data_IF_714381305083
#
_entry.id   IF_714381305083
#
_cell.length_a   1.000
_cell.length_b   1.000
_cell.length_c   1.000
_cell.angle_alpha   90.00
_cell.angle_beta   90.00
_cell.angle_gamma   90.00
#
_symmetry.space_group_name_H-M   'P 1'
#
loop_
_entity.id
_entity.type
_entity.pdbx_description
1 polymer ?
#
# COMPACT_ATOMS: atom_id res chain seq x y z
N UNK A 1 -40.02 15.17 20.14
CA UNK A 1 -38.65 15.34 18.95
C UNK A 1 -37.91 17.19 19.17
N UNK A 2 -38.80 17.75 20.01
CA UNK A 2 -38.28 19.31 19.95
C UNK A 2 -37.41 19.43 20.99
N UNK A 3 -37.67 19.28 22.36
CA UNK A 3 -36.91 19.51 23.25
C UNK A 3 -35.56 18.94 23.66
N UNK A 4 -35.68 17.54 23.26
CA UNK A 4 -34.04 16.66 22.68
C UNK A 4 -33.00 17.72 22.47
N UNK A 5 -33.37 17.96 20.94
CA UNK A 5 -32.46 18.53 19.82
C UNK A 5 -31.81 20.22 20.33
N UNK A 6 -32.58 20.95 21.52
CA UNK A 6 -32.34 22.37 21.70
C UNK A 6 -31.77 22.55 23.08
N UNK A 7 -31.19 21.45 23.88
CA UNK A 7 -30.35 21.78 24.73
C UNK A 7 -28.87 21.35 24.51
N UNK A 8 -28.06 22.31 24.88
CA UNK A 8 -26.39 22.07 25.15
C UNK A 8 -26.44 20.56 25.55
N UNK A 9 -27.24 19.95 26.21
CA UNK A 9 -26.48 18.39 27.06
C UNK A 9 -26.68 17.44 25.99
N UNK A 10 -25.72 16.59 26.24
CA UNK A 10 -26.09 14.78 25.74
C UNK A 10 -27.17 14.72 25.28
N UNK A 11 -27.70 14.10 24.41
CA UNK A 11 -28.76 13.45 24.42
C UNK A 11 -28.66 11.87 24.15
N UNK A 12 -28.93 11.23 25.12
CA UNK A 12 -28.93 9.81 26.04
C UNK A 12 -29.72 9.11 25.87
N UNK A 13 -29.74 7.74 25.38
CA UNK A 13 -30.63 6.60 25.48
C UNK A 13 -31.97 6.79 24.29
N UNK A 14 -32.01 7.86 23.60
CA UNK A 14 -33.05 7.74 22.54
C UNK A 14 -33.72 7.50 21.75
N UNK A 15 -34.97 6.94 21.20
CA UNK A 15 -34.63 6.14 20.14
C UNK A 15 -35.34 7.06 18.87
N UNK A 16 -34.98 7.02 17.55
CA UNK A 16 -34.76 7.56 16.69
C UNK A 16 -34.95 7.18 15.30
N UNK A 17 -34.96 5.57 15.61
CA UNK A 17 -35.41 4.39 14.49
C UNK A 17 -36.32 4.88 13.72
N UNK A 18 -36.30 4.71 12.45
CA UNK A 18 -36.98 4.50 11.07
C UNK A 18 -37.84 5.47 10.96
N UNK A 19 -37.05 6.86 11.65
CA UNK A 19 -37.12 8.45 11.13
C UNK A 19 -36.86 8.88 10.28
N UNK A 20 -37.10 9.77 9.37
CA UNK A 20 -37.00 10.75 8.15
C UNK A 20 -36.14 11.78 8.85
N UNK A 21 -35.08 12.15 8.38
CA UNK A 21 -34.66 13.87 8.54
C UNK A 21 -33.91 14.44 7.81
N UNK A 22 -34.95 15.41 6.90
CA UNK A 22 -34.17 15.97 6.33
C UNK A 22 -33.73 17.49 6.79
N UNK A 23 -32.80 17.70 6.44
CA UNK A 23 -32.08 19.54 5.99
C UNK A 23 -32.16 19.47 7.99
N UNK A 24 -32.34 18.43 8.84
CA UNK A 24 -32.09 18.66 10.06
C UNK A 24 -30.73 19.09 11.07
N UNK A 25 -30.71 20.00 11.52
CA UNK A 25 -29.14 20.24 12.57
C UNK A 25 -29.08 19.50 13.32
N UNK A 26 -27.65 18.88 13.55
CA UNK A 26 -27.19 17.84 14.74
C UNK A 26 -25.57 18.68 14.66
N UNK A 27 -25.52 19.76 14.59
CA UNK A 27 -24.28 20.22 14.74
C UNK A 27 -23.69 20.74 16.05
N UNK A 28 -22.57 19.72 16.22
CA UNK A 28 -21.75 19.89 17.56
C UNK A 28 -22.70 19.23 18.65
N UNK A 29 -23.70 18.54 18.39
CA UNK A 29 -24.23 17.79 19.30
C UNK A 29 -23.83 16.84 19.71
N UNK A 30 -23.95 16.07 20.76
CA UNK A 30 -23.68 14.78 21.52
C UNK A 30 -24.69 13.81 22.05
N UNK A 31 -24.19 12.60 21.06
CA UNK A 31 -25.41 11.24 20.91
C UNK A 31 -24.92 10.20 22.06
N UNK A 32 -25.58 9.43 22.92
CA UNK A 32 -24.54 8.49 23.56
C UNK A 32 -25.53 6.91 23.86
N UNK A 33 -25.51 6.76 23.52
CA UNK A 33 -26.68 4.71 23.69
C UNK A 33 -27.88 5.09 22.77
N UNK A 34 -28.03 5.87 21.82
CA UNK A 34 -29.33 6.73 20.92
C UNK A 34 -28.94 5.47 19.64
N UNK A 35 -30.61 4.94 19.61
CA UNK A 35 -31.04 4.12 18.40
C UNK A 35 -31.36 4.83 17.12
N UNK A 36 -30.35 4.63 16.03
CA UNK A 36 -30.40 5.61 14.56
C UNK A 36 -30.81 4.24 13.78
N UNK A 37 -31.28 3.01 14.11
CA UNK A 37 -31.34 2.00 13.37
C UNK A 37 -32.39 2.52 12.22
N UNK A 38 -32.67 1.89 10.74
CA UNK A 38 -33.15 2.54 9.57
C UNK A 38 -33.53 4.18 9.60
N UNK A 39 -32.85 4.77 9.99
CA UNK A 39 -32.76 5.78 10.18
C UNK A 39 -32.77 6.82 8.22
N UNK A 40 -33.26 7.43 8.01
CA UNK A 40 -32.83 8.10 6.15
C UNK A 40 -32.12 9.74 7.42
N UNK A 41 -31.26 9.83 6.97
CA UNK A 41 -30.77 11.27 7.06
C UNK A 41 -30.18 12.00 5.88
N UNK A 42 -31.22 12.90 5.35
CA UNK A 42 -30.72 13.58 3.60
C UNK A 42 -30.28 15.09 4.02
N UNK A 43 -29.20 15.70 3.36
CA UNK A 43 -29.18 17.19 3.75
C UNK A 43 -28.72 17.41 5.18
N UNK A 44 -28.61 16.63 6.41
CA UNK A 44 -28.35 16.90 7.85
C UNK A 44 -26.90 17.75 7.30
N UNK A 45 -26.63 18.42 8.51
CA UNK A 45 -25.87 18.93 9.32
C UNK A 45 -25.62 18.21 10.43
N UNK A 46 -24.36 17.58 10.08
CA UNK A 46 -23.53 16.57 11.44
C UNK A 46 -22.27 17.22 11.63
N UNK A 47 -22.07 18.70 11.23
CA UNK A 47 -20.63 18.95 11.62
C UNK A 47 -20.49 18.87 12.81
N UNK A 48 -18.80 18.25 13.36
CA UNK A 48 -18.59 18.10 14.70
C UNK A 48 -19.57 17.66 15.66
N UNK A 49 -20.70 16.74 15.08
CA UNK A 49 -21.83 15.73 16.26
C UNK A 49 -20.74 14.29 16.33
N UNK A 50 -20.87 14.55 18.02
CA UNK A 50 -20.39 13.01 18.31
C UNK A 50 -21.13 11.69 19.16
N UNK A 51 -21.19 10.82 18.27
CA UNK A 51 -22.13 9.77 18.74
C UNK A 51 -21.08 8.71 19.15
N UNK A 52 -21.83 8.20 20.25
CA UNK A 52 -20.76 7.23 21.07
C UNK A 52 -21.66 5.99 21.68
N UNK A 53 -21.29 4.48 20.84
CA UNK A 53 -22.07 3.65 21.36
C UNK A 53 -23.99 3.77 20.86
N UNK A 54 -24.22 4.26 19.90
CA UNK A 54 -25.40 4.08 19.07
C UNK A 54 -25.29 3.45 17.85
N UNK A 55 -26.26 3.08 17.68
CA UNK A 55 -26.93 1.93 16.58
C UNK A 55 -27.28 3.19 15.28
N UNK A 56 -26.82 2.60 14.13
CA UNK A 56 -27.31 3.35 13.01
C UNK A 56 -27.08 2.21 11.98
N UNK A 57 -27.58 0.52 12.70
CA UNK A 57 -28.25 -0.25 11.67
C UNK A 57 -29.03 -0.33 10.52
N UNK A 58 -28.27 -0.52 9.37
CA UNK A 58 -29.56 0.03 8.35
C UNK A 58 -29.83 1.60 7.75
N UNK A 59 -28.78 2.31 8.40
CA UNK A 59 -29.07 3.40 8.72
C UNK A 59 -28.65 4.19 6.80
N UNK A 60 -29.53 5.31 6.48
CA UNK A 60 -29.16 5.76 5.01
C UNK A 60 -28.54 7.12 4.86
N UNK A 61 -27.27 7.28 4.52
CA UNK A 61 -26.47 8.64 5.18
C UNK A 61 -26.39 9.55 3.81
N UNK A 62 -27.20 9.87 3.16
CA UNK A 62 -27.06 10.99 2.08
C UNK A 62 -26.86 12.44 1.95
N UNK A 63 -26.07 12.76 1.15
CA UNK A 63 -25.51 14.05 1.21
C UNK A 63 -25.80 15.44 2.50
N UNK A 64 -25.04 14.67 3.71
CA UNK A 64 -25.37 14.91 4.75
C UNK A 64 -23.52 16.20 4.81
N UNK A 65 -23.82 17.11 5.45
CA UNK A 65 -22.35 17.60 5.46
C UNK A 65 -21.71 17.30 6.78
N UNK A 66 -20.66 16.35 6.64
CA UNK A 66 -19.99 15.63 7.88
C UNK A 66 -18.36 15.84 7.85
N UNK A 67 -18.87 17.03 8.40
CA UNK A 67 -17.00 17.70 8.85
C UNK A 67 -16.67 17.41 10.15
N UNK A 68 -15.37 17.20 10.23
CA UNK A 68 -15.46 16.87 11.98
C UNK A 68 -16.60 15.89 13.20
N UNK A 69 -17.12 15.00 12.29
CA UNK A 69 -17.93 14.22 13.17
C UNK A 69 -17.49 13.36 13.53
N UNK A 70 -18.16 12.52 14.33
CA UNK A 70 -17.34 10.97 15.55
C UNK A 70 -18.36 10.31 15.57
N UNK A 71 -17.94 9.09 14.93
CA UNK A 71 -18.70 7.68 15.16
C UNK A 71 -17.62 6.81 16.14
N UNK A 72 -18.72 6.99 17.50
CA UNK A 72 -17.38 5.86 18.19
C UNK A 72 -17.90 4.59 19.20
N UNK A 73 -17.23 3.47 18.72
CA UNK A 73 -18.38 2.23 19.52
C UNK A 73 -19.46 2.42 19.16
N UNK A 74 -19.86 2.34 17.45
CA UNK A 74 -21.13 2.46 17.09
C UNK A 74 -21.37 1.27 16.29
N UNK A 75 -22.57 0.85 16.50
CA UNK A 75 -23.27 0.22 15.21
C UNK A 75 -24.15 0.60 13.51
N UNK A 76 -23.12 0.32 12.75
CA UNK A 76 -23.49 0.84 11.60
C UNK A 76 -23.70 -0.27 10.37
N UNK A 77 -23.65 -1.63 10.69
CA UNK A 77 -23.97 -2.65 10.18
C UNK A 77 -24.95 -2.34 8.65
N UNK A 78 -24.76 -2.77 7.48
CA UNK A 78 -25.38 -2.76 6.35
C UNK A 78 -25.88 -1.18 6.05
N UNK A 79 -25.68 -0.08 6.70
CA UNK A 79 -25.62 1.29 6.46
C UNK A 79 -24.91 2.16 4.59
N UNK A 80 -25.70 2.85 4.71
CA UNK A 80 -25.55 3.50 3.19
C UNK A 80 -24.94 4.68 3.21
N UNK A 81 -24.33 4.62 2.52
CA UNK A 81 -23.33 6.19 2.48
C UNK A 81 -23.50 6.47 1.24
N UNK A 82 -23.62 7.69 0.89
CA UNK A 82 -23.40 8.80 -0.17
C UNK A 82 -23.21 10.33 0.08
N UNK A 83 -22.09 10.78 -0.80
CA UNK A 83 -22.10 12.06 -0.13
C UNK A 83 -20.43 12.39 -0.15
N UNK A 84 -19.67 13.51 0.78
CA UNK A 84 -18.82 14.07 0.95
C UNK A 84 -18.87 13.95 2.61
N UNK A 85 -17.53 13.36 2.94
CA UNK A 85 -16.85 13.00 4.35
C UNK A 85 -15.93 13.86 4.46
N UNK A 86 -15.79 14.83 5.59
CA UNK A 86 -14.17 15.58 5.67
C UNK A 86 -13.64 15.59 7.14
N UNK A 87 -12.85 14.99 7.56
CA UNK A 87 -12.01 15.01 9.07
C UNK A 87 -12.86 14.22 9.78
N UNK A 88 -13.73 13.39 9.26
CA UNK A 88 -14.81 12.23 10.60
C UNK A 88 -13.63 11.36 10.74
N UNK A 89 -14.27 10.79 12.01
CA UNK A 89 -13.11 9.69 12.66
C UNK A 89 -14.49 8.31 12.96
N UNK A 90 -14.49 7.47 12.48
CA UNK A 90 -14.96 6.41 13.14
C UNK A 90 -14.15 5.54 13.41
N UNK A 91 -13.83 5.05 14.69
CA UNK A 91 -13.38 4.38 15.52
C UNK A 91 -14.32 3.38 16.63
N UNK A 92 -13.69 1.81 16.54
CA UNK A 92 -14.36 0.94 17.09
C UNK A 92 -15.95 0.52 16.57
N UNK A 93 -15.76 0.98 15.30
CA UNK A 93 -17.35 1.22 14.42
C UNK A 93 -17.74 0.38 13.85
N UNK A 94 -18.98 -0.95 14.13
CA UNK A 94 -18.99 -1.88 13.33
C UNK A 94 -19.82 -1.24 11.98
N UNK A 95 -19.16 -1.42 10.61
CA UNK A 95 -19.61 -1.08 9.56
C UNK A 95 -19.71 -2.58 8.67
N UNK A 96 -20.12 -3.72 9.50
CA UNK A 96 -20.26 -4.82 7.84
C UNK A 96 -21.48 -4.95 7.26
N UNK A 97 -20.95 -5.30 6.02
CA UNK A 97 -22.21 -5.17 4.46
C UNK A 97 -22.21 -3.74 4.53
N UNK A 98 -21.76 -2.86 4.95
CA UNK A 98 -21.80 -1.21 4.42
C UNK A 98 -21.99 -1.37 3.38
N UNK A 99 -22.47 -0.18 2.60
CA UNK A 99 -22.55 0.38 1.20
C UNK A 99 -21.86 1.77 0.89
N UNK A 100 -20.88 2.22 0.24
CA UNK A 100 -20.06 3.56 -0.05
C UNK A 100 -20.31 3.41 -1.27
N UNK A 101 -21.39 4.65 -1.90
CA UNK A 101 -21.26 4.44 -3.26
C UNK A 101 -20.73 5.98 -3.38
N UNK A 102 -19.69 6.45 -3.98
CA UNK A 102 -19.48 7.59 -4.70
C UNK A 102 -18.88 9.14 -3.30
N UNK A 103 -18.39 8.20 -2.65
CA UNK A 103 -18.63 8.98 -1.77
C UNK A 103 -17.13 9.45 -1.53
N UNK A 104 -16.86 10.89 -1.36
CA UNK A 104 -15.94 11.17 -1.27
C UNK A 104 -15.12 11.85 0.39
N UNK A 105 -14.25 10.85 0.54
CA UNK A 105 -13.40 10.93 2.26
C UNK A 105 -12.22 11.72 1.97
N UNK A 106 -12.41 12.81 2.76
CA UNK A 106 -11.22 13.38 3.06
C UNK A 106 -10.41 13.70 4.41
N UNK A 107 -9.36 13.69 4.63
CA UNK A 107 -8.56 13.54 5.83
C UNK A 107 -9.52 13.08 6.82
N UNK A 108 -10.27 11.75 6.78
CA UNK A 108 -10.84 11.08 7.46
C UNK A 108 -10.09 9.81 8.34
N UNK A 109 -10.46 9.04 9.42
CA UNK A 109 -9.73 8.90 10.16
C UNK A 109 -11.09 6.81 10.40
N UNK A 110 -10.47 6.08 9.83
CA UNK A 110 -11.40 4.43 9.71
C UNK A 110 -10.07 4.03 10.88
N UNK A 111 -10.67 3.95 12.61
CA UNK A 111 -9.62 3.10 13.18
C UNK A 111 -9.79 1.83 13.57
N UNK A 112 -9.49 0.79 13.91
CA UNK A 112 -9.88 -0.35 14.50
C UNK A 112 -11.68 -0.46 14.17
N UNK A 113 -11.96 -0.24 12.97
CA UNK A 113 -13.67 -0.60 12.30
C UNK A 113 -13.81 -2.18 11.85
N UNK A 114 -14.69 -2.71 11.86
CA UNK A 114 -15.03 -3.78 11.15
C UNK A 114 -15.68 -3.50 9.78
N UNK A 115 -14.90 -3.39 8.70
CA UNK A 115 -15.44 -3.57 7.07
C UNK A 115 -16.22 -4.68 6.60
N UNK A 116 -16.33 -5.92 7.31
CA UNK A 116 -16.45 -7.05 6.46
C UNK A 116 -17.45 -6.87 6.00
N UNK A 117 -17.13 -7.87 4.43
CA UNK A 117 -18.66 -7.42 3.51
C UNK A 117 -18.77 -5.83 3.25
N UNK A 118 -18.19 -5.05 3.34
CA UNK A 118 -17.89 -3.61 2.88
C UNK A 118 -17.89 -3.68 1.64
N UNK A 119 -18.85 -2.75 0.98
CA UNK A 119 -18.62 -2.36 -0.41
C UNK A 119 -18.20 -0.78 -0.57
N UNK A 120 -17.15 -0.52 -1.36
CA UNK A 120 -16.87 0.83 -1.70
C UNK A 120 -16.52 0.89 -2.89
N UNK A 121 -17.78 2.00 -3.89
CA UNK A 121 -17.89 1.63 -4.82
C UNK A 121 -18.08 3.20 -5.73
N UNK A 122 -16.91 3.56 -6.32
CA UNK A 122 -17.05 4.75 -7.03
C UNK A 122 -16.38 5.74 -6.82
N UNK A 123 -15.62 5.90 -4.73
CA UNK A 123 -15.33 6.21 -4.19
C UNK A 123 -13.76 7.33 -4.17
N UNK A 124 -13.83 8.30 -3.84
CA UNK A 124 -12.41 9.02 -3.80
C UNK A 124 -12.17 9.14 -2.02
N UNK A 125 -10.59 8.75 -2.05
CA UNK A 125 -10.17 8.89 -0.70
C UNK A 125 -8.59 9.55 -0.85
N UNK A 126 -9.13 10.90 0.19
CA UNK A 126 -7.83 11.33 -0.24
C UNK A 126 -7.46 11.52 1.58
N UNK A 127 -6.15 11.63 1.52
CA UNK A 127 -5.59 11.48 2.78
C UNK A 127 -6.17 10.74 4.28
N UNK A 128 -6.56 9.84 3.86
CA UNK A 128 -7.33 9.35 4.79
C UNK A 128 -6.67 7.68 5.29
N UNK A 129 -6.33 8.21 6.81
CA UNK A 129 -6.19 6.72 7.79
C UNK A 129 -6.73 5.79 7.81
N UNK A 130 -6.70 4.54 7.24
CA UNK A 130 -7.25 3.27 7.57
C UNK A 130 -6.45 2.06 8.49
N UNK A 131 -7.13 2.20 9.74
CA UNK A 131 -5.66 1.51 10.51
C UNK A 131 -6.35 0.41 11.05
N UNK A 132 -5.79 -0.65 11.36
CA UNK A 132 -6.24 -2.10 11.97
C UNK A 132 -7.51 -2.70 11.43
N UNK A 133 -7.85 -2.98 10.34
CA UNK A 133 -9.22 -2.74 10.36
C UNK A 133 -9.68 -4.28 9.90
N UNK A 134 -11.06 -4.99 10.07
CA UNK A 134 -11.65 -6.25 10.07
C UNK A 134 -11.92 -6.45 8.72
N UNK A 135 -11.51 -6.78 7.64
CA UNK A 135 -11.80 -6.10 6.01
C UNK A 135 -12.06 -7.31 5.46
N UNK A 136 -12.20 -8.45 5.66
CA UNK A 136 -12.74 -9.52 5.00
C UNK A 136 -13.82 -9.51 4.21
N UNK A 137 -13.89 -10.42 2.73
CA UNK A 137 -14.79 -9.67 2.13
C UNK A 137 -15.17 -8.57 1.15
N UNK A 138 -14.26 -7.50 1.80
CA UNK A 138 -14.29 -6.18 1.41
C UNK A 138 -14.20 -5.93 -0.50
N UNK A 139 -15.32 -5.60 -0.95
CA UNK A 139 -15.06 -4.81 -2.09
C UNK A 139 -14.64 -3.57 -2.68
N UNK A 140 -13.18 -3.12 -3.42
CA UNK A 140 -13.35 -1.92 -3.88
C UNK A 140 -13.41 -1.97 -5.40
N UNK A 141 -13.88 -1.15 -6.03
CA UNK A 141 -14.68 -1.14 -7.35
C UNK A 141 -14.79 0.32 -7.62
N UNK A 142 -13.83 0.67 -8.78
CA UNK A 142 -13.47 2.06 -9.28
C UNK A 142 -13.45 2.97 -8.63
N UNK A 143 -12.40 2.75 -7.72
CA UNK A 143 -12.05 3.61 -6.52
C UNK A 143 -10.69 4.19 -6.61
N UNK A 144 -10.79 5.79 -6.34
CA UNK A 144 -9.30 6.21 -6.25
C UNK A 144 -9.01 6.35 -4.86
N UNK A 145 -7.57 6.18 -4.93
CA UNK A 145 -6.51 6.41 -3.20
C UNK A 145 -5.95 6.80 -3.24
N UNK A 146 -6.09 7.56 -3.16
CA UNK A 146 -4.89 9.08 -2.82
C UNK A 146 -4.02 9.48 -1.81
N UNK A 147 -2.91 8.99 -1.43
CA UNK A 147 -1.88 9.59 -0.06
C UNK A 147 -2.83 8.94 1.06
N UNK A 148 -3.20 8.22 1.32
CA UNK A 148 -4.33 7.44 2.20
C UNK A 148 -2.86 6.23 2.90
N UNK A 149 -3.25 6.16 3.90
CA UNK A 149 -2.04 5.44 5.12
C UNK A 149 -2.94 4.48 5.52
N UNK A 150 -2.46 3.08 4.99
CA UNK A 150 -3.57 1.92 5.18
C UNK A 150 -2.73 0.67 5.82
N UNK A 151 -2.99 0.26 6.96
CA UNK A 151 -2.00 -0.59 8.12
C UNK A 151 -2.47 -1.57 8.81
N UNK A 152 -2.02 -2.69 8.98
CA UNK A 152 -1.60 -3.97 9.55
C UNK A 152 -3.21 -4.52 8.72
N UNK A 153 -3.25 -4.67 7.74
CA UNK A 153 -4.45 -5.43 7.06
C UNK A 153 -4.51 -6.33 6.02
N UNK A 154 -5.00 -7.59 6.26
CA UNK A 154 -4.71 -8.38 5.08
C UNK A 154 -5.54 -7.95 3.75
N UNK A 155 -4.98 -8.40 2.64
CA UNK A 155 -5.59 -7.98 1.56
C UNK A 155 -6.22 -9.36 0.70
N UNK A 156 -5.63 -10.60 1.36
CA UNK A 156 -6.00 -11.68 0.83
C UNK A 156 -7.77 -11.70 0.28
N UNK A 157 -8.30 -11.70 1.08
CA UNK A 157 -9.79 -11.66 1.00
C UNK A 157 -10.61 -10.44 -0.20
N UNK A 158 -9.79 -9.55 0.22
CA UNK A 158 -9.96 -8.01 -0.50
C UNK A 158 -10.66 -8.30 -2.34
N UNK A 159 -11.15 -7.86 -2.53
CA UNK A 159 -11.47 -7.59 -4.55
C UNK A 159 -11.63 -6.56 -4.26
N UNK A 160 -10.56 -6.16 -5.43
CA UNK A 160 -10.28 -4.81 -5.87
C UNK A 160 -10.44 -5.19 -7.06
N UNK A 161 -11.14 -4.04 -7.89
CA UNK A 161 -11.41 -4.00 -9.27
C UNK A 161 -11.36 -2.18 -10.02
N UNK A 162 -10.85 -2.13 -11.30
CA UNK A 162 -10.53 -0.78 -11.87
C UNK A 162 -9.88 0.15 -10.58
N UNK A 163 -9.36 -0.14 -9.49
CA UNK A 163 -8.78 0.72 -8.46
C UNK A 163 -7.76 1.12 -8.62
N UNK A 164 -7.25 2.91 -8.38
CA UNK A 164 -6.47 3.24 -8.49
C UNK A 164 -5.64 3.25 -6.91
N UNK A 165 -4.20 3.32 -6.91
CA UNK A 165 -3.67 3.69 -5.80
C UNK A 165 -2.27 4.54 -6.00
N UNK A 166 -2.33 5.84 -5.73
CA UNK A 166 -1.09 6.47 -5.51
C UNK A 166 -0.79 7.25 -4.51
N UNK A 167 0.35 7.18 -4.28
CA UNK A 167 1.06 7.66 -3.11
C UNK A 167 0.18 7.21 -1.93
N UNK A 168 -0.09 6.05 -2.17
CA UNK A 168 -0.62 4.96 -0.82
C UNK A 168 -0.04 4.38 -0.21
N UNK A 169 -0.09 4.44 1.48
CA UNK A 169 0.96 4.32 2.60
C UNK A 169 0.55 2.93 3.11
N UNK A 170 0.73 1.23 2.13
CA UNK A 170 0.42 0.46 2.41
C UNK A 170 1.00 -0.85 3.57
N UNK A 171 1.29 -0.42 4.60
CA UNK A 171 2.41 -0.70 5.96
C UNK A 171 1.66 -2.08 6.35
N UNK A 172 2.97 -2.66 6.79
CA UNK A 172 2.94 -4.07 7.56
C UNK A 172 1.19 -4.74 6.88
N UNK A 173 1.41 -4.62 5.70
CA UNK A 173 0.06 -5.35 4.99
C UNK A 173 0.33 -6.87 4.75
N UNK A 174 -0.59 -7.64 4.28
CA UNK A 174 -0.55 -9.17 3.60
C UNK A 174 -1.28 -9.08 2.25
N UNK A 175 -0.47 -9.34 1.53
CA UNK A 175 -1.04 -9.58 0.10
C UNK A 175 -1.07 -11.16 -0.42
N UNK A 176 -1.99 -11.92 -0.32
CA UNK A 176 -2.01 -13.15 -1.11
C UNK A 176 -2.40 -13.41 -1.97
N UNK A 177 -2.02 -13.98 -3.58
CA UNK A 177 -3.06 -14.44 -4.60
C UNK A 177 -3.79 -12.92 -5.39
N UNK A 178 -2.94 -12.50 -4.95
CA UNK A 178 -4.19 -10.61 -5.14
C UNK A 178 -3.56 -11.10 -6.84
N UNK A 179 -4.14 -9.88 -8.00
CA UNK A 179 -4.09 -9.89 -9.04
C UNK A 179 -4.06 -8.11 -9.44
N UNK A 180 -3.20 -7.89 -9.31
CA UNK A 180 -2.77 -6.27 -9.64
C UNK A 180 -2.52 -5.74 -10.95
N UNK A 181 -2.27 -7.21 -12.06
CA UNK A 181 -1.53 -6.83 -13.30
C UNK A 181 -2.85 -5.52 -13.90
N UNK A 182 -1.90 -4.65 -14.66
CA UNK A 182 -2.09 -3.41 -15.29
C UNK A 182 -2.41 -2.00 -14.35
N UNK A 183 -2.48 -2.96 -12.87
CA UNK A 183 -2.67 -1.41 -11.90
C UNK A 183 -1.60 -0.22 -11.85
N UNK A 184 -2.42 0.77 -11.39
CA UNK A 184 -1.42 2.32 -11.55
C UNK A 184 -1.60 2.36 -9.78
N UNK A 185 0.23 2.12 -9.18
CA UNK A 185 0.17 1.93 -7.57
C UNK A 185 1.73 3.09 -8.07
N UNK A 186 1.73 4.20 -8.48
CA UNK A 186 3.11 4.70 -8.64
C UNK A 186 3.19 5.38 -7.12
N UNK A 187 4.49 5.32 -6.65
CA UNK A 187 5.13 5.92 -5.79
C UNK A 187 4.22 5.62 -4.50
N UNK A 188 3.43 4.30 -4.46
CA UNK A 188 3.38 3.50 -3.24
C UNK A 188 4.25 3.20 -2.22
N UNK A 189 4.22 3.13 -1.05
CA UNK A 189 5.24 2.81 -0.18
C UNK A 189 4.20 0.97 0.70
N UNK A 190 5.21 0.11 0.60
CA UNK A 190 4.51 -1.02 0.94
C UNK A 190 5.35 -1.97 2.35
N UNK A 191 6.47 -0.96 2.38
CA UNK A 191 7.14 -1.04 3.78
C UNK A 191 7.12 -2.14 4.96
N UNK A 192 7.30 -3.46 4.81
CA UNK A 192 7.42 -4.35 6.09
C UNK A 192 6.30 -5.11 5.63
N UNK A 193 5.61 -4.91 4.39
CA UNK A 193 4.60 -5.98 4.19
C UNK A 193 4.58 -7.59 3.10
N UNK A 194 4.05 -8.43 3.26
CA UNK A 194 4.00 -9.41 2.62
C UNK A 194 3.42 -9.99 1.61
N UNK A 195 4.09 -10.54 0.60
CA UNK A 195 3.41 -10.60 -0.80
C UNK A 195 3.57 -11.88 -0.91
N UNK A 196 2.68 -12.77 -0.97
CA UNK A 196 2.77 -14.53 -1.61
C UNK A 196 2.04 -14.56 -2.96
N UNK A 197 2.77 -15.18 -4.27
CA UNK A 197 1.86 -15.15 -5.31
C UNK A 197 1.14 -13.84 -5.81
N UNK A 198 1.52 -12.81 -5.58
CA UNK A 198 1.20 -11.65 -6.35
C UNK A 198 1.12 -11.45 -7.75
N UNK A 199 0.24 -10.91 -8.64
CA UNK A 199 0.54 -10.81 -10.26
C UNK A 199 0.77 -8.93 -9.77
N UNK A 200 1.76 -8.49 -10.73
CA UNK A 200 2.20 -7.40 -10.53
C UNK A 200 2.06 -7.13 -12.41
N UNK A 201 2.07 -8.13 -13.39
CA UNK A 201 2.40 -8.07 -14.82
C UNK A 201 1.95 -6.87 -15.26
N UNK A 202 2.76 -6.31 -16.14
CA UNK A 202 2.43 -4.48 -16.91
C UNK A 202 1.59 -3.85 -15.89
N UNK A 203 2.48 -4.04 -14.46
CA UNK A 203 1.63 -2.80 -13.40
C UNK A 203 2.72 -1.44 -13.44
N UNK A 204 2.48 -0.13 -13.20
CA UNK A 204 2.95 0.89 -13.00
C UNK A 204 3.38 1.17 -11.69
N UNK A 205 4.69 0.93 -11.55
CA UNK A 205 5.14 0.74 -9.88
C UNK A 205 6.21 2.01 -9.75
N UNK A 206 6.51 3.07 -10.61
CA UNK A 206 7.29 3.59 -10.37
C UNK A 206 7.72 4.73 -9.15
N UNK A 207 8.90 4.27 -8.99
CA UNK A 207 9.35 5.26 -7.19
C UNK A 207 8.30 4.19 -6.18
N UNK A 208 8.16 3.38 -6.38
CA UNK A 208 7.08 2.43 -5.29
C UNK A 208 8.50 2.08 -4.23
N UNK A 209 8.09 1.37 -3.77
CA UNK A 209 8.53 1.22 -1.93
C UNK A 209 8.46 -0.42 -2.01
N UNK A 210 9.31 -1.28 -1.97
CA UNK A 210 9.09 -2.82 -1.65
C UNK A 210 10.11 -2.92 -0.44
N UNK A 211 10.66 -1.79 0.26
CA UNK A 211 11.64 -1.74 1.14
C UNK A 211 11.18 -2.68 2.37
N UNK A 212 12.38 -3.41 2.54
CA UNK A 212 11.85 -4.67 3.73
C UNK A 212 10.80 -5.69 3.61
N UNK A 213 10.08 -5.70 2.70
CA UNK A 213 9.44 -6.67 2.39
C UNK A 213 9.68 -7.99 2.35
N UNK A 214 8.89 -9.13 2.41
CA UNK A 214 8.86 -10.47 1.95
C UNK A 214 8.15 -10.64 0.95
N UNK A 215 8.49 -10.79 -0.44
CA UNK A 215 8.28 -11.39 -1.43
C UNK A 215 8.38 -12.53 -2.15
N UNK A 216 7.67 -13.42 -1.85
CA UNK A 216 7.60 -14.93 -2.44
C UNK A 216 6.74 -15.42 -4.40
N UNK A 217 7.23 -15.61 -4.54
CA UNK A 217 6.24 -16.24 -6.12
C UNK A 217 5.62 -15.00 -6.73
N UNK A 218 6.27 -13.75 -6.28
CA UNK A 218 5.29 -13.16 -7.39
C UNK A 218 5.90 -12.41 -8.39
N UNK A 219 5.09 -12.07 -9.51
CA UNK A 219 4.83 -11.79 -10.73
C UNK A 219 4.99 -10.01 -11.19
N UNK A 220 6.04 -9.64 -11.64
CA UNK A 220 6.62 -8.47 -12.23
C UNK A 220 7.10 -8.52 -13.84
N UNK A 221 6.37 -9.71 -14.50
CA UNK A 221 6.46 -9.61 -16.08
C UNK A 221 6.20 -8.05 -16.24
N UNK A 222 7.16 -7.84 -17.12
CA UNK A 222 6.72 -6.66 -18.08
C UNK A 222 6.13 -5.36 -17.17
N UNK A 223 6.07 -5.18 -15.66
CA UNK A 223 6.58 -4.29 -14.71
C UNK A 223 6.92 -2.82 -15.04
N UNK A 224 6.61 -1.34 -14.93
CA UNK A 224 7.34 -0.58 -14.83
C UNK A 224 7.70 -0.35 -13.15
N UNK A 225 8.92 -0.57 -13.18
CA UNK A 225 9.59 -0.73 -12.33
C UNK A 225 10.69 0.37 -11.61
N UNK A 226 10.73 1.69 -12.68
CA UNK A 226 11.54 2.58 -12.71
C UNK A 226 11.76 3.00 -11.72
N UNK A 227 13.11 3.49 -10.77
CA UNK A 227 13.34 4.00 -9.50
C UNK A 227 12.45 3.19 -7.93
N UNK A 228 12.14 2.37 -8.44
CA UNK A 228 11.34 1.28 -7.19
C UNK A 228 12.47 1.02 -6.40
N UNK A 229 12.10 0.59 -4.88
CA UNK A 229 12.89 0.37 -3.59
C UNK A 229 12.61 -1.16 -3.15
N UNK A 230 13.28 -1.67 -3.29
CA UNK A 230 13.64 -3.14 -2.78
C UNK A 230 14.46 -3.09 -1.66
N UNK A 231 15.18 -1.81 -0.92
CA UNK A 231 16.03 -2.30 0.12
C UNK A 231 15.79 -3.36 1.24
N UNK A 232 16.90 -4.05 2.16
CA UNK A 232 16.81 -5.02 2.59
C UNK A 232 15.76 -5.40 2.87
N UNK A 233 15.07 -6.08 1.74
CA UNK A 233 13.35 -7.10 1.29
C UNK A 233 14.55 -8.44 0.52
N UNK A 234 13.45 -9.38 1.35
CA UNK A 234 13.66 -10.94 0.97
C UNK A 234 12.68 -11.25 -0.02
N UNK A 235 13.43 -12.02 -1.21
CA UNK A 235 12.82 -11.95 -2.57
C UNK A 235 12.72 -13.22 -3.35
N UNK A 236 11.80 -14.35 -2.79
CA UNK A 236 12.35 -15.29 -3.33
C UNK A 236 10.88 -15.95 -4.57
N UNK A 237 11.39 -16.79 -5.87
CA UNK A 237 11.04 -16.73 -6.51
C UNK A 237 10.02 -16.31 -7.43
N UNK A 238 10.57 -15.17 -7.19
CA UNK A 238 9.86 -13.91 -8.21
C UNK A 238 10.49 -13.60 -9.45
N UNK A 239 9.61 -13.40 -10.75
CA UNK A 239 9.80 -13.53 -11.91
C UNK A 239 9.96 -11.57 -12.36
N UNK A 240 11.21 -10.80 -12.72
CA UNK A 240 11.40 -9.74 -12.50
C UNK A 240 11.28 -9.72 -14.79
N UNK A 241 10.95 -11.00 -15.42
CA UNK A 241 11.29 -11.07 -16.69
C UNK A 241 11.00 -9.80 -17.54
N UNK A 242 11.59 -9.12 -18.19
CA UNK A 242 11.45 -7.84 -18.89
C UNK A 242 10.56 -6.65 -18.36
N UNK A 243 10.84 -7.00 -17.48
CA UNK A 243 10.46 -5.70 -16.30
C UNK A 243 11.49 -4.29 -16.67
N UNK A 244 11.10 -2.76 -16.62
CA UNK A 244 11.55 -1.80 -17.08
C UNK A 244 12.27 -1.36 -15.48
N UNK A 245 13.13 -1.43 -15.21
CA UNK A 245 13.77 -1.22 -13.46
C UNK A 245 15.13 0.00 -13.77
N UNK A 246 14.80 0.66 -14.41
CA UNK A 246 16.12 1.58 -14.62
C UNK A 246 15.96 2.28 -12.64
N UNK A 247 17.14 2.83 -12.49
CA UNK A 247 17.65 3.01 -11.01
C UNK A 247 16.66 2.19 -10.02
N UNK A 248 16.51 1.08 -10.11
CA UNK A 248 15.63 0.34 -9.28
C UNK A 248 17.14 -0.04 -7.95
N UNK A 249 16.05 -0.10 -6.71
CA UNK A 249 17.38 -0.35 -5.49
C UNK A 249 17.41 -1.60 -4.94
N UNK A 250 18.28 -2.40 -4.91
CA UNK A 250 18.04 -3.65 -4.57
C UNK A 250 19.24 -3.96 -3.28
N UNK A 251 19.71 -2.21 -2.66
CA UNK A 251 20.86 -2.77 -1.69
C UNK A 251 20.49 -3.04 -0.64
N UNK A 252 21.02 -4.34 -0.31
CA UNK A 252 21.17 -5.28 1.14
C UNK A 252 20.12 -6.11 0.87
N UNK A 253 19.22 -6.30 -0.40
CA UNK A 253 18.15 -7.17 -0.60
C UNK A 253 18.73 -8.59 -0.50
N UNK A 254 17.68 -9.41 -0.30
CA UNK A 254 17.79 -11.29 -0.82
C UNK A 254 17.03 -11.24 -1.39
N UNK A 255 17.87 -12.18 -2.54
CA UNK A 255 17.71 -12.72 -3.99
C UNK A 255 17.76 -14.13 -3.87
N UNK A 256 16.81 -14.54 -4.08
CA UNK A 256 17.28 -16.39 -4.05
C UNK A 256 16.03 -16.77 -5.34
N UNK A 257 16.50 -17.29 -6.63
CA UNK A 257 15.80 -18.11 -7.55
C UNK A 257 14.81 -17.02 -8.08
N UNK A 258 15.42 -15.97 -8.48
CA UNK A 258 14.77 -14.84 -9.29
C UNK A 258 14.81 -14.88 -10.54
N UNK A 259 13.87 -14.51 -11.56
CA UNK A 259 14.14 -14.46 -12.65
C UNK A 259 14.32 -12.83 -12.96
N UNK A 260 15.40 -12.40 -13.65
CA UNK A 260 15.77 -11.43 -14.95
C UNK A 260 15.46 -11.15 -15.62
N UNK A 261 15.56 -12.39 -16.41
CA UNK A 261 15.69 -12.17 -18.24
C UNK A 261 15.17 -10.81 -18.71
N UNK A 262 15.90 -10.63 -19.75
CA UNK A 262 16.05 -9.25 -20.35
C UNK A 262 15.23 -7.95 -19.60
N UNK A 263 15.53 -7.95 -18.42
CA UNK A 263 15.30 -6.62 -17.58
C UNK A 263 15.83 -5.67 -17.46
N UNK A 264 15.49 -4.71 -18.05
CA UNK A 264 16.50 -3.02 -17.77
C UNK A 264 16.75 -2.81 -16.25
N UNK A 265 17.91 -3.08 -16.04
CA UNK A 265 18.55 -2.71 -14.73
C UNK A 265 19.57 -1.91 -14.82
N UNK A 266 19.77 -0.43 -15.70
CA UNK A 266 20.54 0.36 -16.33
C UNK A 266 20.40 1.43 -14.59
N UNK A 267 21.26 1.53 -14.50
CA UNK A 267 21.85 2.51 -13.35
C UNK A 267 21.17 1.65 -12.20
N UNK A 268 21.16 0.34 -11.98
CA UNK A 268 20.35 -0.07 -10.70
C UNK A 268 21.55 0.10 -9.49
N UNK A 269 21.20 -0.22 -8.18
CA UNK A 269 21.66 0.08 -6.92
C UNK A 269 21.57 -1.21 -6.82
N UNK A 270 22.77 -2.17 -6.36
CA UNK A 270 22.82 -3.76 -5.99
C UNK A 270 23.96 -3.88 -5.12
N UNK A 271 24.26 -2.33 -4.37
CA UNK A 271 25.04 -2.70 -2.83
C UNK A 271 24.71 -3.55 -2.39
N UNK A 272 25.50 -4.21 -1.51
CA UNK A 272 25.95 -5.51 -0.63
C UNK A 272 24.64 -6.10 -0.71
N UNK A 273 24.00 -6.85 -1.69
CA UNK A 273 22.96 -7.51 -2.30
C UNK A 273 23.83 -8.82 -2.13
N UNK A 274 22.59 -10.19 -2.14
CA UNK A 274 22.76 -11.20 -1.89
C UNK A 274 21.72 -12.57 -2.91
N UNK A 275 22.27 -12.49 -3.93
CA UNK A 275 21.86 -13.51 -5.17
C UNK A 275 22.03 -14.64 -5.23
N UNK A 276 21.38 -15.84 -5.24
CA UNK A 276 21.27 -16.97 -5.11
C UNK A 276 20.44 -17.41 -6.42
N UNK A 277 20.94 -18.46 -7.29
CA UNK A 277 19.97 -19.56 -8.08
C UNK A 277 19.27 -18.20 -8.90
N UNK A 278 19.88 -17.17 -9.18
CA UNK A 278 18.82 -15.96 -10.26
C UNK A 278 19.37 -15.55 -11.23
N UNK A 279 18.34 -15.68 -12.23
CA UNK A 279 18.60 -15.67 -14.07
C UNK A 279 18.56 -14.52 -14.56
N UNK A 280 19.57 -13.74 -14.94
CA UNK A 280 19.70 -12.57 -15.38
C UNK A 280 20.36 -12.49 -16.50
N UNK A 281 19.78 -13.37 -17.71
CA UNK A 281 20.41 -13.47 -19.10
C UNK A 281 19.65 -12.25 -19.81
N UNK A 282 20.43 -11.97 -20.66
CA UNK A 282 20.39 -10.76 -21.13
C UNK A 282 19.70 -9.17 -20.64
N UNK A 283 19.93 -9.41 -19.24
CA UNK A 283 19.78 -7.84 -18.58
C UNK A 283 21.02 -6.85 -19.14
N UNK A 284 20.25 -5.64 -19.00
CA UNK A 284 21.03 -4.78 -19.35
C UNK A 284 21.48 -3.82 -17.38
N UNK A 285 22.73 -4.08 -17.23
CA UNK A 285 23.25 -3.45 -15.89
C UNK A 285 24.11 -2.24 -16.13
N UNK A 286 24.07 -1.82 -17.40
CA UNK A 286 24.95 -0.24 -17.56
C UNK A 286 24.62 0.58 -16.61
N UNK A 287 25.74 0.61 -16.42
CA UNK A 287 25.86 2.13 -15.38
C UNK A 287 25.72 1.60 -13.25
N UNK A 288 24.95 -0.07 -13.51
CA UNK A 288 24.84 -0.14 -12.32
C UNK A 288 25.93 -0.13 -11.22
N UNK A 289 25.49 -0.31 -10.00
CA UNK A 289 26.49 -0.74 -8.40
C UNK A 289 26.41 -1.94 -8.09
N UNK A 290 27.14 -2.90 -8.35
CA UNK A 290 26.96 -4.12 -7.69
C UNK A 290 28.50 -4.48 -6.86
N UNK A 291 29.01 -3.35 -5.93
CA UNK A 291 30.27 -3.18 -5.23
C UNK A 291 29.19 -4.09 -4.24
N UNK A 292 30.06 -4.91 -3.33
CA UNK A 292 30.02 -5.78 -2.71
C UNK A 292 29.21 -6.67 -2.52
N UNK A 293 28.21 -6.99 -3.56
CA UNK A 293 27.73 -7.75 -3.95
C UNK A 293 27.74 -9.33 -3.46
N UNK A 294 27.13 -10.02 -3.26
CA UNK A 294 27.34 -11.99 -3.62
C UNK A 294 26.23 -12.44 -4.53
N UNK A 295 26.93 -13.02 -5.65
CA UNK A 295 26.36 -13.54 -6.43
C UNK A 295 26.58 -15.03 -6.55
N UNK A 296 25.84 -16.00 -6.44
CA UNK A 296 26.35 -17.72 -6.22
C UNK A 296 25.14 -18.23 -7.03
N UNK A 297 25.69 -19.08 -7.93
CA UNK A 297 25.02 -19.96 -9.02
C UNK A 297 24.35 -19.31 -9.83
N UNK A 298 24.23 -18.07 -10.10
CA UNK A 298 23.75 -16.58 -10.77
C UNK A 298 23.67 -17.46 -12.75
N UNK A 299 23.07 -16.89 -13.73
CA UNK A 299 23.62 -16.81 -15.09
C UNK A 299 23.04 -15.40 -15.45
N UNK A 300 24.44 -14.60 -15.59
CA UNK A 300 24.39 -13.85 -16.25
C UNK A 300 24.72 -13.76 -18.24
N UNK A 301 24.07 -15.00 -18.99
CA UNK A 301 24.89 -14.74 -20.00
C UNK A 301 24.16 -14.05 -20.91
N UNK A 302 25.14 -12.99 -21.78
CA UNK A 302 24.64 -12.35 -22.18
C UNK A 302 23.84 -11.04 -22.23
N UNK A 303 24.09 -10.47 -21.04
CA UNK A 303 24.07 -9.32 -19.89
C UNK A 303 25.14 -8.43 -20.41
N UNK A 304 24.53 -7.20 -20.09
CA UNK A 304 25.59 -5.79 -21.03
C UNK A 304 26.18 -5.22 -19.51
N UNK A 305 27.33 -5.27 -19.10
CA UNK A 305 27.80 -4.50 -18.15
C UNK A 305 28.37 -3.13 -18.65
N UNK A 306 28.26 -2.11 -19.43
CA UNK A 306 28.59 -1.14 -19.31
C UNK A 306 29.23 0.09 -18.68
N UNK A 307 29.98 0.41 -18.00
CA UNK A 307 30.29 1.44 -16.89
C UNK A 307 29.73 0.84 -15.91
N UNK A 308 29.88 -0.52 -15.40
CA UNK A 308 29.29 -0.71 -14.70
C UNK A 308 30.67 -0.83 -13.10
N UNK A 309 29.61 -0.44 -12.05
CA UNK A 309 30.73 -0.58 -10.85
C UNK A 309 30.43 -2.31 -9.90
N UNK A 310 31.63 -3.26 -10.17
CA UNK A 310 31.52 -4.57 -9.35
C UNK A 310 32.51 -4.75 -8.10
N UNK A 311 33.20 -3.34 -7.79
CA UNK A 311 34.47 -3.63 -6.76
C UNK A 311 34.27 -4.36 -5.40
N UNK A 312 34.57 -4.94 -5.10
CA UNK A 312 34.18 -6.05 -4.29
C UNK A 312 33.35 -7.02 -3.97
N UNK A 313 32.54 -7.22 -5.46
CA UNK A 313 31.45 -7.96 -5.52
C UNK A 313 32.25 -9.61 -6.05
N UNK A 314 31.46 -10.66 -5.35
CA UNK A 314 31.81 -12.20 -4.97
C UNK A 314 31.18 -13.00 -6.10
N UNK A 315 31.49 -13.29 -7.02
CA UNK A 315 30.86 -14.58 -7.89
C UNK A 315 30.95 -15.83 -7.78
N UNK A 316 30.25 -16.76 -7.19
CA UNK A 316 30.63 -18.14 -7.28
C UNK A 316 29.54 -18.67 -7.98
N UNK A 317 30.25 -19.72 -8.63
CA UNK A 317 29.62 -20.79 -9.75
C UNK A 317 28.65 -19.84 -10.55
N UNK A 318 28.88 -18.65 -10.68
CA UNK A 318 27.97 -18.20 -12.06
C UNK A 318 28.24 -18.56 -13.49
N UNK A 319 27.74 -17.97 -14.53
CA UNK A 319 27.93 -18.30 -15.94
C UNK A 319 27.81 -17.18 -16.54
N UNK A 320 28.65 -16.84 -17.29
CA UNK A 320 29.19 -15.39 -17.72
C UNK A 320 29.18 -15.42 -19.79
N UNK A 321 28.37 -16.86 -20.04
CA UNK A 321 28.50 -16.76 -21.42
C UNK A 321 27.82 -15.63 -22.14
N UNK A 322 28.61 -15.27 -22.87
CA UNK A 322 28.77 -13.62 -24.31
C UNK A 322 28.76 -12.82 -24.20
N UNK A 323 29.21 -12.20 -22.32
CA UNK A 323 29.51 -11.39 -21.77
C UNK A 323 30.15 -10.42 -22.05
N UNK A 324 30.30 -9.49 -22.17
CA UNK A 324 31.63 -8.10 -22.49
C UNK A 324 31.87 -7.67 -20.66
N UNK A 325 33.38 -7.91 -20.75
CA UNK A 325 33.62 -7.84 -19.23
C UNK A 325 34.01 -6.53 -19.41
N UNK A 326 34.76 -6.35 -20.66
CA UNK A 326 36.03 -5.04 -20.58
C UNK A 326 35.57 -3.54 -19.78
N UNK A 327 34.58 -3.27 -19.82
CA UNK A 327 33.84 -2.09 -19.84
C UNK A 327 33.04 -2.28 -18.07
N UNK A 328 33.63 -3.46 -17.18
CA UNK A 328 33.35 -3.48 -15.99
C UNK A 328 34.44 -2.98 -15.16
N UNK A 329 34.21 -2.21 -13.86
CA UNK A 329 34.98 -1.87 -12.99
C UNK A 329 35.11 -2.72 -11.64
N UNK A 330 35.99 -3.47 -11.60
CA UNK A 330 36.31 -4.79 -11.19
C UNK A 330 36.72 -4.50 -9.51
N UNK A 331 37.59 -3.53 -9.16
CA UNK A 331 38.48 -2.93 -8.43
C UNK A 331 38.99 -1.93 -8.35
N UNK A 332 37.82 -0.46 -7.57
CA UNK A 332 38.07 0.72 -7.44
C UNK A 332 39.23 1.19 -6.50
N UNK A 333 40.82 1.27 -6.78
CA UNK A 333 41.54 1.39 -5.51
C UNK A 333 41.62 2.87 -4.68
N UNK A 334 41.06 3.52 -5.40
CA UNK A 334 40.28 5.07 -4.77
C UNK A 334 39.33 5.03 -3.60
N UNK A 335 38.28 3.98 -3.81
CA UNK A 335 37.00 3.24 -3.28
C UNK A 335 37.33 2.61 -1.88
N UNK A 336 38.69 1.63 -2.62
CA UNK A 336 39.06 0.68 -1.34
C UNK A 336 39.36 1.61 -0.17
N UNK A 337 40.67 2.21 -1.09
CA UNK A 337 41.34 3.19 0.11
C UNK A 337 40.14 3.99 0.58
N UNK A 338 38.97 4.50 0.32
CA UNK A 338 38.42 4.89 1.49
C UNK A 338 37.50 4.52 2.35
N UNK A 339 37.24 3.16 1.94
CA UNK A 339 36.86 1.89 3.01
C UNK A 339 37.98 1.39 4.24
N UNK A 340 38.89 1.36 3.35
CA UNK A 340 40.29 1.40 4.73
C UNK A 340 39.79 2.27 5.57
N UNK A 341 40.36 3.44 5.24
CA UNK A 341 40.39 5.00 6.32
C UNK A 341 38.83 4.93 7.06
N UNK A 342 37.84 4.48 6.49
CA UNK A 342 36.63 4.36 7.49
C UNK A 342 37.02 3.47 8.65
N UNK A 343 37.14 1.81 8.12
CA UNK A 343 37.25 1.08 9.02
C UNK A 343 38.38 1.22 10.14
N UNK A 344 39.41 2.12 9.50
CA UNK A 344 40.86 2.54 10.57
C UNK A 344 40.23 3.92 11.95
N UNK A 345 39.32 4.07 11.08
CA UNK A 345 38.53 5.31 12.22
C UNK A 345 37.39 4.89 12.99
N UNK A 346 36.82 3.16 12.84
CA UNK A 346 35.57 2.90 13.48
C UNK A 346 33.97 3.10 13.18
N UNK A 347 34.54 3.40 11.92
CA UNK A 347 33.32 3.83 11.17
C UNK A 347 32.77 2.67 10.62
N UNK A 348 31.57 1.40 10.94
CA UNK A 348 31.32 0.71 10.14
C UNK A 348 30.86 1.12 8.45
N UNK A 349 31.15 0.72 7.94
CA UNK A 349 30.59 0.60 6.21
C UNK A 349 29.23 0.55 5.54
#
# INVERSE_FOLDING_TARGET
MSNALASNQPVMEQDFSNQQWQQHSLEGLVFIRCNFADISMEECNLNRAVFVECDFSRANMRNNRTEQASWLKCQAAKSQWFGSIESATLCETDLQGSHWHKCELRACTLSQCTITNATWSRCRMQSTNLADLTSSGLKIESCQLQNIAWSNTNFGDIKIHDTQFTKALLLQCQFAGNDFSQFAMQQCTFNGSEFTKVKFTNAALQGSSFSQCTLQQCDFHHAALDQALFMQSNVQQTDFTKAMAKQINFQQAQLKDCLFNSTCLEMAWLKLVSANHCQFQEADFSYANASHGQFNQCDFSRSRFQQSNFHAMSATECRWAGVDLQQRIDNDPQQAQQEQALVEHGATS
#
